data_IF_331858459768
#
_entry.id   IF_331858459768
#
_cell.length_a   1.000
_cell.length_b   1.000
_cell.length_c   1.000
_cell.angle_alpha   90.00
_cell.angle_beta   90.00
_cell.angle_gamma   90.00
#
_symmetry.space_group_name_H-M   'P 1'
#
loop_
_entity.id
_entity.type
_entity.pdbx_description
1 polymer ?
#
# COMPACT_ATOMS: atom_id res chain seq x y z
N UNK A 1 16.56 7.43 6.49
CA UNK A 1 16.04 6.20 6.61
C UNK A 1 14.96 6.19 5.93
N UNK A 2 14.19 4.91 6.10
CA UNK A 2 12.61 4.31 5.37
C UNK A 2 11.36 4.65 6.28
N UNK A 3 10.47 5.38 6.15
CA UNK A 3 9.44 5.42 7.39
C UNK A 3 8.02 4.22 7.28
N UNK A 4 7.29 3.88 7.57
CA UNK A 4 6.08 3.34 7.27
C UNK A 4 5.77 4.09 5.69
N UNK A 5 5.34 2.58 4.85
CA UNK A 5 4.70 3.11 3.54
C UNK A 5 3.06 3.27 3.69
N UNK A 6 2.83 3.85 2.60
CA UNK A 6 0.86 4.51 2.40
C UNK A 6 0.92 3.86 1.22
N UNK A 7 0.11 3.47 1.62
CA UNK A 7 -1.21 2.32 0.57
C UNK A 7 -2.34 3.53 -0.28
N UNK A 8 -2.67 3.29 -1.42
CA UNK A 8 -3.24 4.46 -2.25
C UNK A 8 -4.38 3.56 -2.98
N UNK A 9 -5.40 3.14 -2.36
CA UNK A 9 -6.53 2.40 -3.61
C UNK A 9 -7.58 3.18 -4.43
N UNK A 10 -7.72 3.13 -5.57
CA UNK A 10 -8.01 3.50 -6.86
C UNK A 10 -9.43 2.89 -7.26
N UNK A 11 -10.87 3.44 -6.94
CA UNK A 11 -11.76 3.12 -6.55
C UNK A 11 -12.88 2.87 -8.02
N UNK A 12 -11.75 3.57 -8.96
CA UNK A 12 -12.60 3.03 -10.30
C UNK A 12 -11.79 2.31 -11.26
N UNK A 13 -10.84 1.93 -11.05
CA UNK A 13 -9.37 0.80 -11.27
C UNK A 13 -9.08 -0.35 -10.88
N UNK A 14 -8.77 -1.08 -11.46
CA UNK A 14 -8.31 -2.56 -10.69
C UNK A 14 -7.02 -2.89 -9.93
N UNK A 15 -6.61 -1.66 -9.40
CA UNK A 15 -5.24 -1.34 -9.06
C UNK A 15 -5.45 -0.44 -7.71
N UNK A 16 -4.42 -0.87 -6.64
CA UNK A 16 -3.35 -0.13 -5.56
C UNK A 16 -1.96 0.43 -6.01
N UNK A 17 -1.87 1.50 -5.28
CA UNK A 17 -0.30 1.85 -5.55
C UNK A 17 0.70 1.98 -3.60
N UNK A 18 1.60 1.01 -3.50
CA UNK A 18 2.51 1.27 -2.30
C UNK A 18 3.31 2.51 -2.75
N UNK A 19 4.06 3.63 -1.69
CA UNK A 19 5.02 4.46 -2.08
C UNK A 19 5.95 4.09 -0.49
N UNK A 20 6.84 3.73 -0.54
CA UNK A 20 7.49 3.82 0.52
C UNK A 20 8.14 5.26 0.77
N UNK A 21 8.27 5.99 1.97
CA UNK A 21 8.11 7.33 2.47
C UNK A 21 9.13 7.36 3.65
N UNK A 22 10.16 8.32 3.30
CA UNK A 22 11.32 8.90 3.52
C UNK A 22 11.21 9.46 4.84
N UNK A 23 12.43 9.84 5.51
CA UNK A 23 12.14 11.08 6.45
C UNK A 23 12.35 12.49 6.30
N UNK A 24 12.63 12.63 4.91
CA UNK A 24 12.51 13.86 4.34
C UNK A 24 11.32 14.31 4.01
N UNK A 25 10.45 13.86 3.97
CA UNK A 25 8.82 13.38 3.65
C UNK A 25 8.51 13.58 2.59
N UNK A 26 9.76 13.16 1.64
CA UNK A 26 9.64 12.69 0.06
C UNK A 26 8.80 10.98 -0.13
N UNK A 27 8.88 10.64 -1.47
CA UNK A 27 8.21 9.30 -1.48
C UNK A 27 8.92 8.26 -2.59
N UNK A 28 9.23 7.41 -2.68
CA UNK A 28 9.61 6.46 -3.39
C UNK A 28 8.39 6.71 -4.78
N UNK A 29 8.92 6.10 -6.29
CA UNK A 29 8.17 6.14 -7.34
C UNK A 29 7.09 4.47 -6.30
N UNK A 30 5.55 4.86 -6.71
CA UNK A 30 4.33 4.33 -6.33
C UNK A 30 4.82 2.69 -7.35
N UNK A 31 4.84 1.08 -6.50
CA UNK A 31 4.76 -0.10 -6.44
C UNK A 31 3.78 -0.68 -6.88
N UNK A 32 3.00 -0.56 -8.05
CA UNK A 32 1.06 -1.03 -9.17
C UNK A 32 1.42 -2.14 -8.35
N UNK A 33 0.01 -3.25 -7.79
CA UNK A 33 -0.40 -4.18 -7.31
C UNK A 33 -1.65 -3.83 -8.14
N UNK A 34 -1.95 -5.32 -8.72
CA UNK A 34 -3.30 -5.82 -9.48
C UNK A 34 -4.51 -5.85 -8.25
N UNK A 35 -5.77 -5.62 -7.67
CA UNK A 35 -6.55 -6.10 -6.81
C UNK A 35 -7.47 -6.52 -7.18
N UNK A 36 -8.12 -6.78 -8.35
CA UNK A 36 -8.94 -7.17 -8.97
C UNK A 36 -9.97 -6.29 -9.28
N UNK A 37 -11.38 -6.04 -8.90
CA UNK A 37 -12.10 -5.24 -9.47
C UNK A 37 -12.57 -3.94 -8.46
N UNK A 38 -12.46 -2.63 -8.91
CA UNK A 38 -12.45 -2.23 -8.44
C UNK A 38 -12.44 -1.72 -6.66
N UNK A 39 -11.24 -1.74 -6.14
CA UNK A 39 -10.98 -1.50 -4.79
C UNK A 39 -11.56 -0.53 -3.91
N UNK A 40 -12.64 -0.97 -3.28
CA UNK A 40 -13.49 0.78 -2.28
C UNK A 40 -13.00 0.85 -0.95
N UNK A 41 -11.92 -0.49 -0.29
CA UNK A 41 -11.10 -0.19 1.18
C UNK A 41 -10.22 -0.88 1.15
N UNK A 42 -9.08 -0.11 2.03
CA UNK A 42 -8.16 -1.13 2.21
C UNK A 42 -7.65 -1.25 4.00
N UNK A 43 -7.42 -2.36 4.44
CA UNK A 43 -6.82 -2.63 5.38
C UNK A 43 -5.68 -3.15 5.35
N UNK A 44 -4.55 -2.89 6.47
CA UNK A 44 -3.27 -3.02 6.77
C UNK A 44 -2.92 -3.30 8.48
N UNK A 45 -2.35 -4.92 8.24
CA UNK A 45 -2.19 -5.47 9.32
C UNK A 45 -1.37 -6.62 9.04
N UNK A 46 -0.63 -7.00 10.53
CA UNK A 46 -0.23 -8.20 10.09
C UNK A 46 -0.94 -9.54 10.88
N UNK A 47 -1.80 -10.00 9.46
CA UNK A 47 -2.83 -10.88 9.84
C UNK A 47 -2.48 -12.11 9.84
N UNK A 48 -1.03 -12.23 9.52
CA UNK A 48 -0.95 -14.27 8.95
C UNK A 48 0.51 -14.21 9.88
N UNK A 49 0.85 -13.33 11.15
CA UNK A 49 1.44 -13.29 11.89
C UNK A 49 2.95 -13.77 11.56
N UNK A 50 3.68 -12.99 10.13
CA UNK A 50 4.73 -12.99 9.92
C UNK A 50 5.95 -12.00 10.61
N UNK A 51 5.19 -10.89 11.02
CA UNK A 51 5.63 -9.29 11.80
C UNK A 51 6.30 -8.75 10.03
N UNK A 52 5.42 -9.26 8.77
CA UNK A 52 5.39 -7.99 7.82
C UNK A 52 3.76 -7.69 7.70
N UNK A 53 3.55 -6.34 7.24
CA UNK A 53 2.54 -5.51 6.99
C UNK A 53 1.79 -6.18 5.55
N UNK A 54 0.67 -7.07 5.85
CA UNK A 54 -0.56 -7.34 4.97
C UNK A 54 -1.44 -6.15 4.51
N UNK A 55 -2.27 -6.44 2.99
CA UNK A 55 -3.14 -5.95 2.72
C UNK A 55 -4.20 -6.72 2.49
N UNK A 56 -5.35 -6.14 2.71
CA UNK A 56 -6.50 -6.81 2.75
C UNK A 56 -7.54 -5.74 2.03
#
# INVERSE_FOLDING_TARGET
MRTAPIVVSYDNTDNLDVLVTFNTGSFANPTTYSTGSYPKSVAVGDFNNDKRLDIV
#
